data_IF_178440833903
#
_entry.id   IF_178440833903
#
_cell.length_a   1.000
_cell.length_b   1.000
_cell.length_c   1.000
_cell.angle_alpha   90.00
_cell.angle_beta   90.00
_cell.angle_gamma   90.00
#
_symmetry.space_group_name_H-M   'P 1'
#
loop_
_entity.id
_entity.type
_entity.pdbx_description
1 polymer ?
#
# COMPACT_ATOMS: atom_id res chain seq x y z
N UNK A 1 -25.08 -38.45 9.49
CA UNK A 1 -25.24 -37.09 9.44
C UNK A 1 -23.73 -36.45 9.64
N UNK A 2 -23.19 -36.31 8.81
CA UNK A 2 -22.40 -36.52 8.57
C UNK A 2 -21.62 -34.43 8.86
N UNK A 3 -20.57 -34.61 9.90
CA UNK A 3 -20.21 -33.23 9.87
C UNK A 3 -18.87 -33.55 8.76
N UNK A 4 -19.16 -32.60 8.03
CA UNK A 4 -18.21 -31.98 6.98
C UNK A 4 -17.00 -31.60 8.30
N UNK A 5 -15.92 -32.26 8.28
CA UNK A 5 -14.74 -31.60 8.59
C UNK A 5 -14.15 -30.41 8.25
N UNK A 6 -14.06 -28.95 9.05
CA UNK A 6 -13.90 -27.82 8.12
C UNK A 6 -12.67 -27.83 7.80
N UNK A 7 -12.14 -28.22 6.80
CA UNK A 7 -10.74 -28.37 6.31
C UNK A 7 -10.04 -26.89 7.16
N UNK A 8 -8.62 -26.62 7.80
CA UNK A 8 -8.38 -25.62 8.48
C UNK A 8 -6.79 -25.49 6.95
N UNK A 9 -7.27 -24.66 6.19
CA UNK A 9 -6.45 -23.70 5.34
C UNK A 9 -5.74 -23.05 6.28
N UNK A 10 -5.51 -22.56 6.86
CA UNK A 10 -4.71 -22.10 7.69
C UNK A 10 -3.12 -22.95 8.30
N UNK A 11 -3.30 -24.07 8.02
CA UNK A 11 -2.62 -24.81 7.97
C UNK A 11 -1.86 -25.28 6.63
N UNK A 12 -2.12 -24.63 5.50
CA UNK A 12 -1.48 -25.25 4.37
C UNK A 12 0.00 -24.61 3.87
N UNK A 13 0.48 -25.50 3.45
CA UNK A 13 2.34 -25.07 3.23
C UNK A 13 2.59 -24.14 2.30
N UNK A 14 4.04 -23.13 2.65
CA UNK A 14 4.09 -21.92 2.44
C UNK A 14 4.27 -21.74 0.75
N UNK A 15 4.90 -23.38 0.37
CA UNK A 15 5.12 -23.30 -1.00
C UNK A 15 3.73 -23.08 -2.08
N UNK A 16 2.89 -23.86 -1.54
CA UNK A 16 1.49 -23.98 -2.23
C UNK A 16 0.96 -22.26 -1.87
N UNK A 17 0.61 -22.24 -0.97
CA UNK A 17 0.56 -20.40 -0.82
C UNK A 17 0.50 -19.77 -1.74
N UNK A 18 2.41 -19.69 -1.95
CA UNK A 18 2.84 -18.99 -3.25
C UNK A 18 2.38 -19.19 -4.29
N UNK A 19 2.07 -20.49 -4.61
CA UNK A 19 1.44 -20.54 -6.22
C UNK A 19 0.10 -20.34 -6.20
N UNK A 20 -0.60 -20.19 -5.28
CA UNK A 20 -1.91 -19.52 -5.00
C UNK A 20 -1.58 -18.18 -5.32
N UNK A 21 -0.55 -17.80 -4.80
CA UNK A 21 -0.52 -16.03 -4.69
C UNK A 21 -0.27 -15.81 -5.87
N UNK A 22 0.20 -16.41 -6.66
CA UNK A 22 1.60 -16.09 -8.39
C UNK A 22 0.48 -16.36 -9.04
N UNK A 23 -0.67 -16.90 -8.75
CA UNK A 23 -2.08 -16.60 -9.76
C UNK A 23 -3.31 -15.24 -9.15
N UNK A 24 -3.11 -14.58 -8.79
CA UNK A 24 -3.70 -13.77 -8.29
C UNK A 24 -2.85 -12.62 -8.65
N UNK A 25 -3.78 -12.05 -9.67
CA UNK A 25 -3.46 -10.73 -11.18
C UNK A 25 -3.74 -9.94 -10.11
N UNK A 26 -4.88 -9.65 -10.14
CA UNK A 26 -5.94 -8.54 -9.42
C UNK A 26 -5.00 -8.04 -8.20
N UNK A 27 -4.78 -6.33 -8.01
CA UNK A 27 -4.32 -5.89 -7.01
C UNK A 27 -4.97 -6.97 -5.39
N UNK A 28 -6.86 -6.28 -5.89
CA UNK A 28 -7.95 -6.48 -5.11
C UNK A 28 -7.63 -8.13 -4.36
N UNK A 29 -7.53 -9.27 -4.97
CA UNK A 29 -7.84 -10.13 -4.73
C UNK A 29 -6.01 -10.76 -3.92
N UNK A 30 -4.91 -9.83 -3.98
CA UNK A 30 -4.01 -10.01 -3.40
C UNK A 30 -4.17 -9.21 -1.92
N UNK A 31 -4.73 -8.24 -1.84
CA UNK A 31 -5.05 -7.74 -0.81
C UNK A 31 -6.17 -8.65 0.31
N UNK A 32 -7.24 -9.30 -0.38
CA UNK A 32 -8.11 -9.82 -0.03
C UNK A 32 -6.93 -11.07 0.53
N UNK A 33 -5.97 -12.17 0.39
CA UNK A 33 -4.90 -13.24 0.12
C UNK A 33 -4.37 -12.75 1.27
N UNK A 34 -3.65 -11.21 1.69
CA UNK A 34 -3.27 -10.94 2.79
C UNK A 34 -3.73 -10.53 3.93
N UNK A 35 -4.82 -10.51 3.95
CA UNK A 35 -5.85 -10.16 5.11
C UNK A 35 -6.44 -11.59 5.76
N UNK A 36 -6.33 -13.05 5.54
CA UNK A 36 -6.54 -14.13 5.97
C UNK A 36 -6.19 -14.30 6.95
N UNK A 37 -4.80 -14.26 7.13
CA UNK A 37 -4.43 -14.40 8.72
C UNK A 37 -3.05 -14.05 8.40
N UNK A 38 -2.26 -14.32 9.38
CA UNK A 38 -0.68 -13.98 9.50
C UNK A 38 0.35 -14.44 8.71
N UNK A 39 0.29 -15.79 8.51
CA UNK A 39 0.53 -16.20 7.60
C UNK A 39 0.65 -16.41 6.20
N UNK A 40 -0.83 -15.83 5.91
CA UNK A 40 -0.77 -15.72 4.39
C UNK A 40 -0.32 -14.44 4.31
N UNK A 41 -0.36 -13.53 5.31
CA UNK A 41 -0.18 -11.92 5.20
C UNK A 41 1.31 -11.92 5.20
N UNK A 42 2.20 -13.11 5.69
CA UNK A 42 4.28 -12.98 5.43
C UNK A 42 4.06 -13.60 3.88
N UNK A 43 3.29 -14.59 3.72
CA UNK A 43 4.06 -14.93 2.37
C UNK A 43 3.22 -13.41 0.61
N UNK A 44 2.15 -13.09 1.42
CA UNK A 44 1.93 -11.60 0.81
C UNK A 44 3.65 -10.49 0.58
N UNK A 45 3.92 -10.35 1.80
CA UNK A 45 4.88 -9.62 1.87
C UNK A 45 6.22 -9.85 1.55
N UNK A 46 6.42 -11.27 1.93
CA UNK A 46 7.84 -11.82 0.99
C UNK A 46 7.54 -11.65 -0.59
N UNK A 47 6.69 -12.13 -1.04
CA UNK A 47 6.71 -12.30 -2.54
C UNK A 47 6.33 -10.89 -3.46
N UNK A 48 5.92 -9.79 -2.48
CA UNK A 48 5.96 -8.61 -3.29
C UNK A 48 6.57 -7.81 -4.38
N UNK A 49 7.64 -8.03 -4.25
CA UNK A 49 8.35 -8.14 -5.19
C UNK A 49 8.73 -8.88 -6.61
N UNK A 50 8.42 -10.06 -6.76
CA UNK A 50 7.71 -11.00 -6.92
C UNK A 50 6.34 -10.68 -8.08
N UNK A 51 5.48 -10.43 -7.15
CA UNK A 51 4.61 -9.47 -7.66
C UNK A 51 4.15 -8.38 -8.56
N UNK A 52 5.36 -7.87 -8.67
CA UNK A 52 6.12 -6.43 -9.44
C UNK A 52 6.51 -7.09 -10.88
N UNK A 53 6.71 -8.59 -10.72
CA UNK A 53 7.37 -9.00 -11.76
C UNK A 53 6.31 -10.06 -12.86
N UNK A 54 4.95 -10.53 -11.78
CA UNK A 54 4.03 -10.80 -12.56
C UNK A 54 3.37 -9.78 -12.78
N UNK A 55 2.66 -9.17 -12.57
CA UNK A 55 2.34 -7.75 -12.97
C UNK A 55 2.91 -6.96 -14.51
N UNK A 56 3.65 -7.15 -14.41
CA UNK A 56 4.73 -6.69 -15.38
C UNK A 56 4.32 -7.43 -16.83
N UNK A 57 3.73 -8.74 -16.62
CA UNK A 57 3.74 -9.32 -17.49
C UNK A 57 2.52 -9.84 -18.30
N UNK A 58 1.94 -8.71 -17.70
CA UNK A 58 0.27 -8.50 -17.59
C UNK A 58 0.13 -7.15 -17.90
N UNK A 59 -0.31 -6.68 -19.09
CA UNK A 59 -0.87 -5.15 -19.48
C UNK A 59 -2.24 -5.22 -18.62
N UNK A 60 -2.13 -4.36 -17.44
CA UNK A 60 -2.94 -3.93 -16.37
C UNK A 60 -3.24 -2.45 -16.16
N UNK A 61 -4.28 -2.06 -16.73
CA UNK A 61 -4.50 -0.29 -16.57
C UNK A 61 -4.11 -0.31 -14.69
N UNK A 62 -3.18 1.53 -14.30
CA UNK A 62 -3.49 1.63 -12.59
C UNK A 62 -5.10 1.31 -12.00
N UNK A 63 -4.60 0.86 -11.24
CA UNK A 63 -5.78 0.71 -9.65
C UNK A 63 -5.84 2.27 -9.32
N UNK A 64 -6.72 3.06 -8.77
CA UNK A 64 -6.74 4.41 -8.36
C UNK A 64 -7.25 4.05 -6.59
N UNK A 65 -6.85 4.85 -6.25
CA UNK A 65 -7.41 4.99 -4.72
C UNK A 65 -8.29 6.51 -4.98
N UNK A 66 -9.26 6.45 -4.81
CA UNK A 66 -10.76 7.04 -4.66
C UNK A 66 -11.51 7.73 -3.79
N UNK A 67 -11.95 8.67 -3.14
CA UNK A 67 -12.75 8.91 -1.72
C UNK A 67 -13.91 7.98 -2.49
N UNK A 68 -14.82 7.42 -0.97
CA UNK A 68 -15.83 6.85 -1.24
C UNK A 68 -17.00 7.90 -1.19
N UNK A 69 -18.09 7.64 -1.76
CA UNK A 69 -19.13 8.62 -2.30
C UNK A 69 -20.18 8.61 -1.30
N UNK A 70 -20.12 7.55 -0.66
CA UNK A 70 -21.80 6.80 0.42
C UNK A 70 -20.79 7.04 2.00
N UNK A 71 -19.84 7.72 2.37
CA UNK A 71 -19.47 7.36 3.68
C UNK A 71 -18.67 8.45 3.76
N UNK A 72 -19.12 10.25 4.49
CA UNK A 72 -18.94 11.16 4.82
C UNK A 72 -17.38 11.95 5.17
N UNK A 73 -17.18 10.53 5.89
CA UNK A 73 -15.80 11.08 6.40
C UNK A 73 -14.70 9.88 6.50
N UNK A 74 -13.49 9.67 5.60
CA UNK A 74 -12.39 9.37 5.94
C UNK A 74 -12.04 7.50 4.91
N UNK A 75 -13.77 7.11 4.41
CA UNK A 75 -13.21 5.57 3.71
C UNK A 75 -12.63 6.00 2.36
N UNK A 76 -11.89 4.81 1.86
CA UNK A 76 -11.10 4.88 0.91
C UNK A 76 -11.59 4.01 -0.51
N UNK A 77 -11.65 3.73 -1.22
CA UNK A 77 -11.99 2.96 -1.93
C UNK A 77 -10.80 2.78 -3.00
N UNK A 78 -10.74 1.37 -3.87
CA UNK A 78 -10.11 1.34 -5.07
C UNK A 78 -10.97 0.81 -6.44
N UNK A 79 -10.60 2.05 -6.88
CA UNK A 79 -10.78 1.96 -8.13
C UNK A 79 -9.98 1.23 -9.11
N UNK A 80 -11.22 0.20 -10.33
CA UNK A 80 -10.38 -0.66 -11.44
C UNK A 80 -10.72 -0.05 -12.42
N UNK A 81 -9.66 0.74 -13.37
CA UNK A 81 -10.03 1.41 -14.64
C UNK A 81 -10.85 0.00 -15.59
N UNK A 82 -9.71 -1.19 -15.43
CA UNK A 82 -10.37 -2.43 -16.84
C UNK A 82 -11.79 -2.83 -16.40
N UNK A 83 -12.55 -3.02 -15.26
CA UNK A 83 -13.71 -3.22 -14.97
C UNK A 83 -14.61 -2.44 -14.77
N UNK A 84 -14.28 -1.18 -14.36
CA UNK A 84 -14.92 0.32 -13.95
C UNK A 84 -15.83 -0.26 -12.63
N UNK A 85 -14.88 -1.00 -12.17
CA UNK A 85 -15.52 -1.28 -10.62
C UNK A 85 -14.83 -0.75 -9.52
N UNK A 86 -15.79 -0.24 -8.31
CA UNK A 86 -15.20 0.49 -7.24
C UNK A 86 -15.35 -0.49 -6.19
N UNK A 87 -14.57 -0.95 -5.42
CA UNK A 87 -14.15 -1.88 -4.52
C UNK A 87 -14.09 -1.38 -2.98
N UNK A 88 -15.08 -1.39 -1.70
CA UNK A 88 -14.54 -0.34 -0.98
C UNK A 88 -12.98 -1.34 -0.35
N UNK A 89 -11.81 -0.19 0.48
CA UNK A 89 -11.34 -0.87 1.32
C UNK A 89 -11.06 -0.40 2.87
N UNK A 90 -10.80 -1.38 3.90
CA UNK A 90 -10.88 -0.87 5.01
C UNK A 90 -9.55 0.01 5.57
N UNK A 91 -9.24 0.81 4.55
CA UNK A 91 -7.78 1.87 5.14
C UNK A 91 -8.47 3.07 5.22
N UNK A 92 -8.01 3.97 6.08
CA UNK A 92 -8.66 5.09 6.03
C UNK A 92 -7.32 6.14 5.70
N UNK A 93 -6.72 6.87 4.48
CA UNK A 93 -5.72 7.56 4.47
C UNK A 93 -6.56 9.34 4.63
N UNK A 94 -5.96 10.07 5.79
CA UNK A 94 -6.83 10.86 5.76
C UNK A 94 -6.37 12.65 4.86
N UNK A 95 -7.63 12.74 4.15
CA UNK A 95 -7.64 13.65 3.50
C UNK A 95 -7.16 14.94 3.35
N UNK A 96 -6.68 15.32 4.35
CA UNK A 96 -6.06 16.80 5.01
C UNK A 96 -4.46 16.58 4.20
N UNK A 97 -3.93 15.34 3.78
CA UNK A 97 -2.44 14.92 3.34
C UNK A 97 -2.33 14.76 2.01
N UNK A 98 -1.71 15.65 1.05
CA UNK A 98 -1.10 15.73 0.20
C UNK A 98 -0.41 14.56 -0.04
N UNK A 99 -0.19 13.49 -1.29
CA UNK A 99 0.60 12.31 -1.83
C UNK A 99 1.55 13.17 -2.59
N UNK A 100 2.67 13.02 -1.97
CA UNK A 100 3.72 13.43 -2.50
C UNK A 100 4.69 12.62 -3.42
N UNK A 101 4.54 10.73 -3.17
CA UNK A 101 5.08 9.78 -3.53
C UNK A 101 4.31 8.71 -3.46
N UNK A 102 4.51 7.77 -4.18
CA UNK A 102 4.53 6.18 -4.06
C UNK A 102 5.75 4.98 -4.36
N UNK A 103 5.81 4.38 -3.29
CA UNK A 103 6.89 3.38 -3.40
C UNK A 103 6.93 2.12 -3.19
N UNK A 104 7.39 0.90 -3.37
CA UNK A 104 7.04 -0.29 -3.11
C UNK A 104 5.55 -0.62 -2.07
N UNK A 105 4.27 0.13 -2.39
CA UNK A 105 3.61 0.00 -2.10
C UNK A 105 3.03 0.79 -0.75
N UNK A 106 4.15 1.84 -0.44
CA UNK A 106 3.81 3.08 0.50
C UNK A 106 3.67 4.30 -0.08
N UNK A 107 2.90 4.88 0.39
CA UNK A 107 2.39 6.27 0.26
C UNK A 107 3.15 6.92 0.95
N UNK A 108 3.59 8.24 0.24
CA UNK A 108 4.43 9.16 1.08
C UNK A 108 3.60 10.09 0.71
N UNK A 109 3.18 10.53 2.30
CA UNK A 109 2.21 11.99 2.27
C UNK A 109 2.18 12.94 3.52
N UNK A 110 2.78 14.17 3.17
CA UNK A 110 2.91 15.17 3.16
C UNK A 110 1.55 16.35 4.30
N UNK A 111 1.74 16.66 5.30
CA UNK A 111 0.71 17.59 5.88
C UNK A 111 1.82 18.64 5.92
N UNK A 112 0.11 20.02 5.53
CA UNK A 112 0.49 21.32 5.92
C UNK A 112 1.60 21.26 6.34
N UNK A 113 1.92 20.91 8.02
CA UNK A 113 2.92 20.92 9.27
C UNK A 113 4.52 20.86 8.52
N UNK A 114 4.32 20.52 7.20
CA UNK A 114 5.87 19.62 6.73
C UNK A 114 6.04 18.38 6.70
N UNK A 115 4.98 17.63 8.03
CA UNK A 115 5.27 16.40 8.37
C UNK A 115 5.32 15.54 7.19
N UNK A 116 5.98 14.53 7.27
CA UNK A 116 5.82 13.40 6.64
C UNK A 116 5.48 12.39 6.74
N UNK A 117 4.79 11.74 6.47
CA UNK A 117 4.22 10.07 7.18
C UNK A 117 4.08 9.25 5.74
N UNK A 118 4.91 7.88 5.94
CA UNK A 118 4.93 6.73 5.55
C UNK A 118 3.60 6.34 5.67
N UNK A 119 3.31 5.87 4.44
CA UNK A 119 1.42 5.07 4.81
C UNK A 119 1.04 3.79 3.81
N UNK A 120 1.39 2.68 4.32
CA UNK A 120 1.07 1.64 3.80
C UNK A 120 -0.69 1.23 3.56
N UNK A 121 -0.88 1.30 2.47
CA UNK A 121 -2.56 0.98 2.40
C UNK A 121 -2.95 -0.26 3.10
N UNK A 122 -1.74 -1.21 2.34
CA UNK A 122 -2.32 -2.83 2.56
C UNK A 122 -2.31 -3.18 3.65
N UNK A 123 -1.45 -3.01 4.69
CA UNK A 123 -1.61 -3.48 6.24
C UNK A 123 -1.87 -2.28 7.25
N UNK A 124 -2.33 -1.39 6.76
CA UNK A 124 -2.45 0.01 7.31
C UNK A 124 -1.26 1.15 8.43
N UNK A 125 -0.19 0.54 8.15
CA UNK A 125 1.16 0.59 8.75
C UNK A 125 1.22 2.07 8.31
N UNK A 126 2.43 2.64 9.78
CA UNK A 126 2.37 4.30 9.66
C UNK A 126 3.67 4.56 10.00
N UNK A 127 4.84 4.80 9.19
CA UNK A 127 5.91 5.85 10.22
C UNK A 127 5.86 7.40 9.99
N UNK A 128 6.50 7.86 10.89
CA UNK A 128 6.30 9.54 11.18
C UNK A 128 7.45 9.47 10.60
N UNK A 129 8.29 10.39 9.67
CA UNK A 129 9.48 10.93 9.43
C UNK A 129 9.65 12.35 10.30
N UNK A 130 10.50 12.50 10.58
CA UNK A 130 11.27 13.75 11.29
C UNK A 130 10.86 14.80 10.50
N UNK A 131 10.59 16.28 10.80
CA UNK A 131 10.51 16.96 10.18
C UNK A 131 11.36 17.77 9.50
N UNK A 132 11.32 17.73 8.52
CA UNK A 132 12.87 18.53 7.68
C UNK A 132 12.95 19.62 7.68
N UNK A 133 14.02 19.99 8.23
CA UNK A 133 14.18 21.85 8.78
C UNK A 133 14.84 22.20 7.49
N UNK A 134 14.05 23.41 6.66
CA UNK A 134 14.31 23.89 5.71
C UNK A 134 15.04 25.37 6.29
N UNK A 135 16.35 25.56 6.42
CA UNK A 135 16.87 26.30 7.24
C UNK A 135 16.68 27.67 6.53
N UNK A 136 16.36 28.67 7.04
CA UNK A 136 15.21 29.70 6.39
C UNK A 136 15.58 30.32 5.27
N UNK A 137 14.44 30.22 4.50
CA UNK A 137 14.46 31.01 3.06
C UNK A 137 12.94 31.39 3.98
N UNK A 138 12.58 32.86 3.90
CA UNK A 138 11.31 33.36 4.30
C UNK A 138 10.30 33.02 3.09
N UNK A 139 10.40 32.92 2.22
CA UNK A 139 9.67 32.73 0.87
C UNK A 139 9.08 31.71 0.34
N UNK A 140 9.93 30.40 0.91
CA UNK A 140 9.70 28.95 0.53
C UNK A 140 8.52 28.39 1.42
N UNK A 141 6.98 27.84 0.62
CA UNK A 141 5.97 27.88 1.22
C UNK A 141 6.15 25.73 0.91
N UNK A 142 5.33 25.55 1.93
CA UNK A 142 5.21 23.62 2.08
C UNK A 142 4.79 23.43 0.92
N UNK A 143 4.62 23.77 -0.40
CA UNK A 143 4.46 22.77 -1.03
C UNK A 143 5.85 22.35 -2.27
N UNK A 144 7.26 22.76 -1.37
CA UNK A 144 8.69 22.50 -1.96
C UNK A 144 8.66 20.66 -2.44
N UNK A 145 8.24 20.21 -1.47
CA UNK A 145 8.27 18.76 -2.27
C UNK A 145 7.38 17.98 -3.45
N UNK A 146 7.95 18.33 -4.88
CA UNK A 146 7.23 17.96 -6.04
C UNK A 146 6.90 16.52 -6.20
N UNK A 147 8.15 15.54 -5.92
CA UNK A 147 7.87 14.14 -5.65
C UNK A 147 8.86 13.82 -4.81
N UNK A 148 8.62 12.36 -4.04
CA UNK A 148 9.47 11.51 -3.27
C UNK A 148 9.58 10.07 -3.66
N UNK A 149 10.30 9.85 -3.25
CA UNK A 149 10.50 7.90 -3.62
C UNK A 149 11.55 7.72 -2.72
N UNK A 150 11.22 6.27 -2.31
CA UNK A 150 11.95 5.09 -1.26
C UNK A 150 12.58 4.72 -2.21
N UNK A 151 14.03 4.56 -0.94
CA UNK A 151 15.34 3.81 -1.54
C UNK A 151 14.87 2.28 -1.81
N UNK A 152 14.09 1.76 -0.74
CA UNK A 152 14.08 0.58 -0.07
C UNK A 152 12.69 0.19 0.32
N UNK A 153 11.92 -0.91 0.35
CA UNK A 153 11.08 -1.24 1.09
C UNK A 153 10.98 -0.73 2.50
N UNK A 154 10.17 -0.51 3.53
CA UNK A 154 10.62 -0.21 4.53
C UNK A 154 10.01 -1.50 5.63
N UNK A 155 8.91 -1.93 5.05
CA UNK A 155 8.54 -3.45 5.77
C UNK A 155 10.12 -4.73 5.52
N UNK A 156 10.41 -4.48 5.06
CA UNK A 156 11.66 -5.20 5.25
C UNK A 156 13.02 -4.63 5.04
N UNK A 157 13.40 -3.53 5.29
CA UNK A 157 14.70 -2.80 5.82
C UNK A 157 14.19 -1.60 6.59
N UNK A 158 13.86 -2.13 8.05
CA UNK A 158 13.26 -0.51 8.99
C UNK A 158 14.20 0.41 9.29
N UNK A 159 14.73 0.12 8.91
CA UNK A 159 16.45 1.04 9.23
C UNK A 159 17.25 1.32 7.97
N UNK A 160 17.28 0.97 7.09
CA UNK A 160 17.71 0.89 5.87
C UNK A 160 17.32 1.47 4.65
N UNK A 161 16.19 2.07 4.59
CA UNK A 161 15.78 2.69 3.69
C UNK A 161 15.87 4.70 3.98
N UNK A 162 15.71 5.25 2.62
CA UNK A 162 15.88 6.85 2.57
C UNK A 162 14.61 7.13 1.76
N UNK A 163 14.26 8.40 2.54
CA UNK A 163 13.37 9.08 1.46
C UNK A 163 14.26 10.29 0.25
N UNK A 164 14.05 9.81 -0.81
CA UNK A 164 14.80 11.21 -1.70
C UNK A 164 13.45 11.77 -2.31
N UNK A 165 13.66 13.28 -2.13
CA UNK A 165 12.45 14.38 -2.36
C UNK A 165 13.30 14.97 -3.85
N UNK A 166 12.74 15.59 -4.51
CA UNK A 166 12.64 16.31 -5.69
C UNK A 166 11.31 17.93 -5.36
N UNK A 167 12.61 19.00 -5.76
CA UNK A 167 11.93 19.86 -4.37
C UNK A 167 11.95 20.93 -6.34
#
# INVERSE_FOLDING_TARGET
>A
MDCLESRDWSTLEYDVLGVILNKMVSLYDYLQFSRVCKSWNFIALRHKHQRSLITSNHSQLPVLIVPSEYDSEKQHCLYDLTNNEIRPVDFVCSFNKRCCGSSFGWLILLEETLDITLFNPFNGNKIHIPPITIDDEPDYCPLAIHKAILTKDPSLYPHGFTIVAIY
#
